data_IF_811152185321
#
_entry.id   IF_811152185321
#
_cell.length_a   1.000
_cell.length_b   1.000
_cell.length_c   1.000
_cell.angle_alpha   90.00
_cell.angle_beta   90.00
_cell.angle_gamma   90.00
#
_symmetry.space_group_name_H-M   'P 1'
#
loop_
_entity.id
_entity.type
_entity.pdbx_description
1 polymer ?
#
# COMPACT_ATOMS: atom_id res chain seq x y z
N UNK A 1 -6.78 21.58 4.36
CA UNK A 1 -5.98 22.23 5.64
C UNK A 1 -5.27 21.51 5.90
N UNK A 2 -3.36 22.51 6.05
CA UNK A 2 -2.25 22.31 6.53
C UNK A 2 -1.79 22.09 7.53
N UNK A 3 -0.85 21.12 7.67
CA UNK A 3 -0.37 20.73 9.20
C UNK A 3 -0.13 21.91 10.25
N UNK A 4 -0.20 22.92 10.08
CA UNK A 4 0.02 24.36 10.76
C UNK A 4 -1.21 24.23 11.44
N UNK A 5 -2.55 24.50 10.60
CA UNK A 5 -3.94 24.82 10.90
C UNK A 5 -4.29 23.64 11.78
N UNK A 6 -3.88 22.56 11.39
CA UNK A 6 -4.49 21.20 12.19
C UNK A 6 -4.01 21.12 13.31
N UNK A 7 -2.66 21.49 13.58
CA UNK A 7 -2.07 21.95 14.89
C UNK A 7 -2.88 22.76 16.00
N UNK A 8 -3.36 23.95 15.03
CA UNK A 8 -3.81 25.02 15.89
C UNK A 8 -5.32 24.64 16.29
N UNK A 9 -5.97 23.84 15.23
CA UNK A 9 -7.24 23.54 15.62
C UNK A 9 -7.51 22.29 17.04
N UNK A 10 -6.20 21.53 16.57
CA UNK A 10 -6.18 20.38 17.84
C UNK A 10 -6.10 21.59 19.23
N UNK A 11 -5.16 22.31 19.26
CA UNK A 11 -4.88 23.02 20.18
C UNK A 11 -6.56 23.99 20.89
N UNK A 12 -7.39 24.62 20.12
CA UNK A 12 -8.29 24.78 20.72
C UNK A 12 -9.04 24.26 20.73
N UNK A 13 -9.49 22.84 20.14
CA UNK A 13 -10.40 21.99 20.80
C UNK A 13 -10.14 21.35 21.95
N UNK A 14 -9.33 21.11 22.12
CA UNK A 14 -8.64 20.81 23.42
C UNK A 14 -8.39 21.44 24.73
N UNK A 15 -8.35 23.13 24.65
CA UNK A 15 -8.31 23.79 25.46
C UNK A 15 -6.79 23.80 25.89
N UNK A 16 -5.50 23.24 25.13
CA UNK A 16 -4.69 22.76 25.94
C UNK A 16 -3.18 23.15 24.94
N UNK A 17 -2.69 24.08 25.55
CA UNK A 17 -1.16 24.67 24.95
C UNK A 17 0.11 23.87 25.68
N UNK A 18 0.00 23.39 26.58
CA UNK A 18 0.87 22.82 27.71
C UNK A 18 2.22 22.37 26.47
N UNK A 19 3.50 22.20 26.96
CA UNK A 19 4.13 22.17 25.76
C UNK A 19 4.61 20.48 25.54
N UNK A 20 4.39 19.72 26.79
CA UNK A 20 4.18 17.92 26.31
C UNK A 20 3.29 17.74 25.55
N UNK A 21 1.80 18.36 25.60
CA UNK A 21 1.28 17.94 25.11
C UNK A 21 0.92 18.42 23.30
N UNK A 22 1.64 19.17 23.03
CA UNK A 22 2.14 20.10 21.63
C UNK A 22 3.02 19.18 20.94
N UNK A 23 3.95 18.44 21.65
CA UNK A 23 5.15 17.76 21.82
C UNK A 23 4.52 16.37 20.75
N UNK A 24 3.78 15.89 21.48
CA UNK A 24 2.99 13.92 21.42
C UNK A 24 1.82 14.81 20.20
N UNK A 25 1.52 15.82 19.66
CA UNK A 25 0.40 15.67 18.19
C UNK A 25 0.57 15.41 17.27
N UNK A 26 2.16 15.46 16.88
CA UNK A 26 2.74 14.78 15.81
C UNK A 26 2.57 13.16 15.68
N UNK A 27 2.83 12.52 16.79
CA UNK A 27 2.07 11.23 17.40
C UNK A 27 0.77 10.97 17.01
N UNK A 28 0.09 11.78 17.14
CA UNK A 28 -1.39 11.18 17.44
C UNK A 28 -2.28 11.57 16.04
N UNK A 29 -1.45 12.74 15.04
CA UNK A 29 -1.87 12.96 13.77
C UNK A 29 -1.27 11.55 12.64
N UNK A 30 -0.03 10.75 13.47
CA UNK A 30 0.48 10.23 12.43
C UNK A 30 -0.66 8.66 12.97
N UNK A 31 -1.15 8.13 14.05
CA UNK A 31 -1.91 7.06 14.38
C UNK A 31 -3.01 7.01 13.56
N UNK A 32 -3.79 9.06 13.80
CA UNK A 32 -4.70 9.17 13.06
C UNK A 32 -4.49 8.26 11.76
N UNK A 33 -3.95 9.12 10.88
CA UNK A 33 -3.20 8.53 9.37
C UNK A 33 -3.34 7.35 9.27
N UNK A 34 -2.38 6.57 9.99
CA UNK A 34 -2.05 5.01 10.05
C UNK A 34 -3.64 4.50 9.84
N UNK A 35 -4.65 4.64 11.09
CA UNK A 35 -6.15 4.13 11.06
C UNK A 35 -6.94 4.38 9.78
N UNK A 36 -7.03 5.46 9.26
CA UNK A 36 -7.79 6.05 8.56
C UNK A 36 -7.47 5.09 6.75
N UNK A 37 -6.04 5.45 6.67
CA UNK A 37 -5.54 4.32 5.37
C UNK A 37 -5.47 3.22 5.46
N UNK A 38 -5.79 2.50 6.53
CA UNK A 38 -6.12 0.90 6.78
C UNK A 38 -7.62 0.48 6.62
N UNK A 39 -8.15 1.51 6.81
CA UNK A 39 -10.02 1.01 6.34
C UNK A 39 -10.36 1.49 5.60
N UNK A 40 -9.60 2.55 4.98
CA UNK A 40 -10.30 3.32 3.64
C UNK A 40 -9.52 3.08 2.05
N UNK A 41 -10.73 2.33 1.46
CA UNK A 41 -9.75 1.94 -0.30
C UNK A 41 -10.19 3.01 -1.01
N UNK A 42 -9.74 4.25 -1.08
CA UNK A 42 -9.91 5.06 -2.34
C UNK A 42 -9.40 5.07 -3.08
N UNK A 43 -9.93 5.40 -4.84
CA UNK A 43 -8.90 5.40 -5.90
C UNK A 43 -7.81 6.08 -5.65
N UNK A 44 -7.63 7.89 -5.15
CA UNK A 44 -6.87 8.39 -4.97
C UNK A 44 -5.62 8.06 -4.38
N UNK A 45 -5.87 6.71 -3.54
CA UNK A 45 -4.61 6.10 -2.81
C UNK A 45 -3.98 4.98 -3.56
N UNK A 46 -4.42 4.87 -4.77
CA UNK A 46 -3.67 3.80 -6.10
C UNK A 46 -2.79 4.64 -6.55
N UNK A 47 -1.69 3.43 -6.66
CA UNK A 47 -0.35 3.67 -7.13
C UNK A 47 0.28 2.85 -7.92
N UNK A 48 0.46 2.96 -9.45
CA UNK A 48 0.57 1.74 -10.28
C UNK A 48 2.43 1.80 -9.98
N UNK A 49 3.20 0.72 -10.32
CA UNK A 49 4.36 0.99 -10.36
C UNK A 49 4.83 -0.63 -11.40
N UNK A 50 5.42 -0.13 -12.56
CA UNK A 50 6.10 -1.03 -12.96
C UNK A 50 6.92 -2.05 -12.55
N UNK A 51 7.28 -3.16 -13.11
CA UNK A 51 8.69 -3.94 -12.57
C UNK A 51 8.90 -4.86 -13.55
N UNK A 52 9.62 -6.17 -12.91
CA UNK A 52 9.61 -7.48 -13.67
C UNK A 52 10.36 -8.91 -12.39
N UNK A 53 9.72 -9.86 -13.72
CA UNK A 53 9.72 -11.07 -13.11
C UNK A 53 11.38 -11.41 -13.22
N UNK A 54 11.87 -12.39 -12.23
CA UNK A 54 12.83 -13.30 -12.40
C UNK A 54 12.99 -14.29 -12.65
N UNK A 55 13.54 -15.08 -13.80
CA UNK A 55 13.63 -16.04 -14.48
C UNK A 55 13.45 -17.32 -12.83
N UNK A 56 13.07 -18.15 -12.55
CA UNK A 56 13.18 -19.14 -11.75
C UNK A 56 13.04 -18.41 -10.47
N UNK A 57 12.41 -17.83 -10.35
CA UNK A 57 12.21 -17.09 -8.83
C UNK A 57 10.65 -16.99 -8.80
N UNK A 58 9.81 -17.59 -7.87
CA UNK A 58 8.29 -17.06 -7.67
C UNK A 58 8.22 -16.21 -6.89
N UNK A 59 9.31 -15.37 -6.26
CA UNK A 59 9.12 -14.48 -5.19
C UNK A 59 9.42 -12.90 -5.87
N UNK A 60 8.44 -12.42 -5.62
CA UNK A 60 8.20 -10.71 -5.80
C UNK A 60 8.10 -9.96 -4.83
N UNK A 61 8.98 -9.00 -4.40
CA UNK A 61 9.22 -8.04 -3.60
C UNK A 61 8.27 -7.21 -3.88
N UNK A 62 7.37 -6.54 -2.84
CA UNK A 62 6.04 -5.36 -2.83
C UNK A 62 7.27 -3.94 -2.78
N UNK A 63 6.68 -2.63 -3.40
CA UNK A 63 7.19 -1.50 -2.68
C UNK A 63 6.85 -1.37 -1.05
N UNK A 64 8.15 -0.49 -0.51
CA UNK A 64 7.92 0.11 0.74
C UNK A 64 6.37 0.66 1.48
N UNK A 65 5.97 1.41 0.13
CA UNK A 65 4.45 2.17 0.67
C UNK A 65 3.66 1.14 0.09
N UNK A 66 3.44 -0.24 0.16
CA UNK A 66 2.57 -1.30 -0.31
C UNK A 66 1.57 -1.36 0.87
N UNK A 67 0.35 -0.66 0.97
CA UNK A 67 -0.69 -1.54 1.91
C UNK A 67 -1.62 -2.65 0.96
N UNK A 68 -1.79 -2.26 -0.11
CA UNK A 68 -2.94 -3.96 -0.54
C UNK A 68 -2.35 -3.85 -1.92
N UNK A 69 -2.84 -5.03 -2.62
CA UNK A 69 -2.80 -5.06 -4.37
C UNK A 69 -4.33 -4.52 -4.68
N UNK A 70 -4.22 -4.15 -5.83
CA UNK A 70 -5.35 -3.81 -6.01
C UNK A 70 -5.49 -4.41 -7.97
N UNK A 71 -4.60 -4.40 -8.28
CA UNK A 71 -4.59 -5.55 -9.56
C UNK A 71 -2.90 -5.57 -9.51
N UNK A 72 -2.61 -6.69 -10.01
CA UNK A 72 -1.40 -7.17 -11.14
C UNK A 72 -1.00 -8.63 -11.92
N UNK A 73 -0.39 -7.17 -13.20
CA UNK A 73 -0.37 -7.84 -14.77
C UNK A 73 0.59 -8.31 -15.10
N UNK A 74 0.91 -9.57 -15.75
CA UNK A 74 2.22 -9.89 -16.30
C UNK A 74 2.04 -9.25 -18.19
N UNK A 75 2.81 -8.61 -18.64
CA UNK A 75 2.87 -8.39 -19.68
C UNK A 75 3.73 -9.32 -20.99
N UNK A 76 3.21 -10.00 -21.92
CA UNK A 76 3.97 -10.84 -22.04
C UNK A 76 5.22 -9.78 -23.48
N UNK A 77 5.98 -10.77 -24.36
CA UNK A 77 6.68 -10.13 -25.45
C UNK A 77 6.35 -9.21 -26.30
N UNK A 78 4.60 -9.73 -27.05
CA UNK A 78 3.73 -8.74 -27.48
C UNK A 78 3.32 -7.84 -27.15
N UNK A 79 3.51 -7.55 -25.73
CA UNK A 79 2.62 -6.12 -25.36
C UNK A 79 1.04 -7.08 -24.29
N UNK A 80 0.80 -8.13 -24.96
CA UNK A 80 -0.25 -8.21 -24.01
C UNK A 80 -0.13 -8.50 -22.57
N UNK A 81 -1.58 -7.98 -21.86
CA UNK A 81 -1.99 -8.03 -20.37
C UNK A 81 -2.11 -9.07 -20.17
N UNK A 82 -1.62 -10.09 -19.39
CA UNK A 82 -2.30 -11.14 -18.40
C UNK A 82 -2.31 -10.80 -17.22
N UNK A 83 -3.69 -10.44 -16.46
CA UNK A 83 -3.80 -10.24 -15.07
C UNK A 83 -3.94 -11.33 -14.29
N UNK A 84 -2.97 -11.21 -13.14
CA UNK A 84 -2.98 -12.43 -12.41
C UNK A 84 -4.13 -12.31 -11.45
N UNK A 85 -4.78 -13.91 -11.44
CA UNK A 85 -5.67 -13.79 -9.80
C UNK A 85 -5.02 -14.08 -8.64
N UNK A 86 -5.60 -12.97 -7.85
CA UNK A 86 -5.14 -13.11 -6.36
C UNK A 86 -5.84 -14.85 -5.84
N UNK A 87 -4.77 -15.43 -4.97
CA UNK A 87 -5.68 -16.62 -4.40
C UNK A 87 -4.38 -16.75 -3.32
N UNK A 88 -5.41 -17.92 -2.10
CA UNK A 88 -4.46 -18.13 -0.61
C UNK A 88 -2.98 -18.88 -1.25
N UNK A 89 -2.08 -18.72 0.16
CA UNK A 89 -0.92 -19.42 -0.46
C UNK A 89 -0.97 -20.89 0.10
N UNK A 90 -1.98 -21.35 0.55
CA UNK A 90 -2.66 -23.04 0.63
C UNK A 90 -2.71 -23.29 -0.75
N UNK A 91 -3.63 -22.70 -1.53
CA UNK A 91 -3.65 -22.61 -3.05
C UNK A 91 -2.81 -23.05 -3.81
N UNK A 92 -2.50 -22.14 -3.91
CA UNK A 92 -0.70 -22.12 -4.26
C UNK A 92 0.35 -23.32 -4.41
N UNK A 93 0.35 -23.66 -2.84
CA UNK A 93 1.11 -25.21 -2.64
C UNK A 93 0.23 -26.33 -2.76
N UNK A 94 -0.73 -26.34 -3.12
CA UNK A 94 -1.32 -27.47 -3.28
C UNK A 94 -1.62 -27.74 -4.71
N UNK A 95 -2.01 -26.62 -5.91
CA UNK A 95 -1.81 -26.23 -7.23
C UNK A 95 -0.78 -26.63 -7.95
N UNK A 96 0.81 -26.00 -7.29
CA UNK A 96 1.78 -25.97 -7.87
C UNK A 96 2.75 -26.38 -6.70
N UNK A 97 2.63 -28.06 -5.99
CA UNK A 97 3.41 -28.27 -5.29
C UNK A 97 5.15 -27.73 -5.16
N UNK A 98 5.53 -28.14 -6.56
CA UNK A 98 6.90 -28.48 -6.85
C UNK A 98 7.50 -27.04 -7.52
N UNK A 99 7.97 -26.49 -6.69
CA UNK A 99 8.46 -24.61 -6.84
C UNK A 99 9.87 -24.68 -8.45
N UNK A 100 9.70 -26.11 -8.96
CA UNK A 100 10.20 -26.27 -10.38
C UNK A 100 9.37 -26.48 -11.23
N UNK A 101 8.05 -26.25 -10.84
CA UNK A 101 7.12 -25.85 -12.10
C UNK A 101 7.12 -24.73 -12.81
N UNK A 102 7.47 -24.31 -14.14
CA UNK A 102 8.02 -22.89 -14.31
C UNK A 102 6.97 -23.01 -15.70
N UNK A 103 6.75 -21.65 -15.58
CA UNK A 103 5.94 -21.31 -16.80
C UNK A 103 5.09 -19.85 -16.16
N UNK A 104 4.83 -19.03 -17.70
CA UNK A 104 3.69 -18.15 -17.43
C UNK A 104 3.17 -17.36 -16.12
N UNK A 105 3.02 -16.89 -15.29
CA UNK A 105 2.58 -16.70 -13.93
C UNK A 105 1.27 -16.33 -14.17
N UNK A 106 0.03 -16.77 -13.63
CA UNK A 106 -1.45 -17.10 -13.43
C UNK A 106 -2.01 -16.43 -12.26
N UNK A 107 -1.25 -17.03 -11.21
CA UNK A 107 -1.94 -16.47 -9.60
C UNK A 107 -1.19 -15.61 -8.91
N UNK A 108 -1.35 -14.90 -8.11
CA UNK A 108 -0.25 -14.53 -6.73
C UNK A 108 -1.04 -14.54 -6.05
N UNK A 109 -0.37 -15.13 -4.72
CA UNK A 109 -0.76 -14.85 -3.27
C UNK A 109 0.51 -13.92 -2.86
N UNK A 110 -0.02 -12.59 -1.37
CA UNK A 110 0.46 -12.55 -0.44
C UNK A 110 1.19 -13.36 0.38
N UNK A 111 2.64 -13.68 0.29
CA UNK A 111 3.40 -14.55 0.99
C UNK A 111 3.90 -13.98 2.50
N UNK A 112 4.24 -13.06 2.54
CA UNK A 112 4.60 -12.20 4.06
C UNK A 112 4.36 -10.59 3.28
N UNK A 113 4.83 -9.22 4.47
CA UNK A 113 4.26 -8.22 4.25
C UNK A 113 4.85 -7.21 3.17
N UNK A 114 6.34 -7.70 3.02
CA UNK A 114 7.02 -7.60 1.79
C UNK A 114 7.01 -8.19 0.54
N UNK A 115 6.74 -9.42 0.89
CA UNK A 115 6.60 -10.29 -0.37
C UNK A 115 5.27 -10.87 -0.92
N UNK A 116 5.51 -11.29 -1.98
CA UNK A 116 4.53 -11.76 -3.16
C UNK A 116 4.79 -13.09 -4.05
N UNK A 117 4.03 -13.87 -3.83
CA UNK A 117 4.81 -15.06 -4.43
C UNK A 117 3.61 -15.83 -5.87
N UNK A 118 4.40 -15.66 -6.83
CA UNK A 118 3.95 -16.08 -8.33
C UNK A 118 3.84 -17.31 -8.66
N UNK A 119 2.62 -18.03 -9.16
CA UNK A 119 2.20 -19.76 -9.82
C UNK A 119 1.75 -19.59 -10.89
N UNK A 120 2.21 -20.51 -11.64
CA UNK A 120 3.49 -20.89 -11.51
C UNK A 120 4.65 -20.52 -11.69
N UNK A 121 5.52 -20.79 -11.09
CA UNK A 121 7.31 -19.85 -11.38
C UNK A 121 7.66 -20.20 -12.48
N UNK A 122 8.17 -18.37 -12.64
CA UNK A 122 8.15 -17.43 -13.90
C UNK A 122 9.31 -18.68 -14.41
N UNK A 123 9.46 -18.69 -15.66
CA UNK A 123 10.13 -19.56 -16.49
C UNK A 123 11.14 -18.17 -17.47
N UNK A 124 10.70 -16.91 -17.43
CA UNK A 124 11.31 -15.86 -18.15
C UNK A 124 11.45 -14.76 -17.15
N UNK A 125 12.27 -13.70 -17.66
CA UNK A 125 11.89 -12.20 -17.01
C UNK A 125 10.67 -11.61 -18.17
N UNK A 126 9.43 -11.51 -17.60
CA UNK A 126 8.30 -10.76 -18.01
C UNK A 126 8.37 -9.40 -17.27
N UNK A 127 7.77 -8.52 -18.23
CA UNK A 127 7.41 -7.03 -17.63
C UNK A 127 5.87 -7.08 -16.59
N UNK A 128 5.99 -6.42 -15.82
CA UNK A 128 4.87 -6.35 -14.70
C UNK A 128 4.16 -5.22 -14.27
N UNK A 129 3.10 -5.16 -13.96
CA UNK A 129 2.24 -4.00 -13.49
C UNK A 129 1.71 -4.50 -12.66
N UNK A 130 2.23 -3.68 -10.98
CA UNK A 130 1.49 -3.82 -10.09
C UNK A 130 0.48 -2.39 -9.91
N UNK A 131 -0.60 -2.74 -9.49
CA UNK A 131 -1.83 -1.19 -9.15
C UNK A 131 -1.82 -1.86 -8.01
N UNK A 132 -1.66 -0.85 -7.01
CA UNK A 132 -2.06 -0.99 -5.57
C UNK A 132 -2.19 0.08 -4.70
N UNK A 133 -3.00 -0.04 -3.48
CA UNK A 133 -3.18 0.78 -2.52
C UNK A 133 -1.70 1.33 -1.64
N UNK A 134 -1.41 2.40 -1.56
CA UNK A 134 -0.45 3.15 -0.88
C UNK A 134 -0.41 4.02 0.15
N UNK A 135 0.37 3.98 0.98
CA UNK A 135 0.43 4.67 2.03
C UNK A 135 1.10 6.46 1.88
N UNK A 136 0.16 7.13 2.06
CA UNK A 136 0.92 8.49 1.34
C UNK A 136 2.12 8.85 2.69
N UNK A 137 2.70 9.96 2.50
CA UNK A 137 3.55 10.44 3.33
C UNK A 137 2.66 11.16 4.79
N UNK A 138 3.34 11.22 5.78
CA UNK A 138 2.28 12.02 6.41
C UNK A 138 1.96 13.87 6.52
N UNK A 139 0.92 14.36 7.15
CA UNK A 139 0.69 15.79 6.66
C UNK A 139 2.10 16.22 7.51
N UNK A 140 2.20 15.37 8.95
CA UNK A 140 3.44 16.15 9.47
C UNK A 140 4.60 16.41 8.86
N UNK A 141 5.10 15.70 7.89
CA UNK A 141 6.12 15.79 7.13
C UNK A 141 6.02 16.50 5.90
N UNK A 142 4.89 16.47 4.96
CA UNK A 142 4.80 17.07 3.72
C UNK A 142 3.92 18.01 3.81
N UNK A 143 3.73 18.34 5.07
CA UNK A 143 3.05 19.96 5.00
C UNK A 143 1.77 19.88 4.59
N UNK A 144 1.15 19.16 3.24
CA UNK A 144 -0.18 19.43 2.87
C UNK A 144 0.16 17.69 2.31
N UNK A 145 -1.74 16.85 2.59
CA UNK A 145 -2.09 16.08 2.38
C UNK A 145 -3.24 16.01 1.47
N UNK A 146 -3.48 15.29 0.41
CA UNK A 146 -5.00 15.02 0.16
C UNK A 146 -6.08 15.18 1.31
N UNK A 147 -5.52 14.18 2.46
CA UNK A 147 -6.69 13.75 3.15
C UNK A 147 -6.45 15.28 4.19
N UNK A 148 -5.98 16.63 3.79
CA UNK A 148 -5.82 17.66 4.85
C UNK A 148 -6.84 18.55 3.70
N UNK A 149 -6.49 18.46 2.52
CA UNK A 149 -7.03 19.11 1.84
C UNK A 149 -8.56 18.68 1.09
N UNK A 150 -9.21 17.46 1.21
CA UNK A 150 -10.37 17.00 1.09
C UNK A 150 -11.33 16.39 1.87
N UNK A 151 -10.64 15.95 3.13
CA UNK A 151 -11.40 15.68 4.26
C UNK A 151 -10.69 15.85 5.62
N UNK A 152 -10.45 17.17 5.50
CA UNK A 152 -10.10 18.06 7.11
C UNK A 152 -10.80 17.62 8.15
N UNK A 153 -12.04 17.18 8.41
CA UNK A 153 -13.15 17.29 9.61
C UNK A 153 -12.19 15.73 9.91
N UNK A 154 -12.50 14.73 9.02
CA UNK A 154 -11.93 13.49 9.31
C UNK A 154 -10.46 13.25 9.69
N UNK A 155 -9.38 14.23 9.57
CA UNK A 155 -7.95 14.09 9.97
C UNK A 155 -8.32 14.86 11.35
N UNK A 156 -8.82 16.04 11.07
CA UNK A 156 -9.07 16.63 13.00
C UNK A 156 -9.82 15.97 13.82
N UNK A 157 -10.61 14.88 13.27
CA UNK A 157 -11.70 14.18 14.07
C UNK A 157 -10.95 12.67 14.86
N UNK A 158 -10.13 12.55 13.85
CA UNK A 158 -9.44 11.45 13.57
C UNK A 158 -8.32 11.50 14.79
N UNK A 159 -7.62 12.89 14.92
CA UNK A 159 -6.71 13.02 15.76
C UNK A 159 -7.14 13.20 17.50
N UNK A 160 -8.40 13.64 17.38
CA UNK A 160 -8.74 14.13 18.83
C UNK A 160 -9.51 13.00 19.20
N UNK A 161 -9.32 12.00 18.80
CA UNK A 161 -9.63 10.58 19.22
C UNK A 161 -8.70 9.31 19.69
#
# INVERSE_FOLDING_TARGET
>A
MNYAELVASVKTYTENTETDFVAEIPTFVRQAEDRIYQMVQLPVLRKTQSGVTTASNRFLATPSDFISVFSLAVIDSAGSYTHLLNKDVNFLREAFPEISTEGAPRYYALWDEDTMCLSPTPDSVLSLVLNYYYKPESIVTATNTWLGDESEAVLLYGTLV
#
